data_IF_895443955981
#
_entry.id   IF_895443955981
#
_cell.length_a   1.000
_cell.length_b   1.000
_cell.length_c   1.000
_cell.angle_alpha   90.00
_cell.angle_beta   90.00
_cell.angle_gamma   90.00
#
_symmetry.space_group_name_H-M   'P 1'
#
loop_
_entity.id
_entity.type
_entity.pdbx_description
1 polymer ?
#
# COMPACT_ATOMS: atom_id res chain seq x y z
N UNK A 1 10.83 -20.16 1.70
CA UNK A 1 9.68 -20.32 1.80
C UNK A 1 8.74 -20.49 0.70
N UNK A 2 8.69 -19.51 -0.35
CA UNK A 2 8.26 -19.24 -1.37
C UNK A 2 8.31 -20.66 -2.49
N UNK A 3 9.51 -21.52 -2.41
CA UNK A 3 10.00 -23.00 -3.09
C UNK A 3 9.24 -23.94 -2.28
N UNK A 4 9.12 -23.52 -1.09
CA UNK A 4 8.17 -24.97 -0.29
C UNK A 4 6.84 -24.97 -0.96
N UNK A 5 5.88 -23.82 -0.81
CA UNK A 5 4.60 -23.53 -1.19
C UNK A 5 4.52 -24.02 -2.46
N UNK A 6 5.41 -23.96 -3.72
CA UNK A 6 5.33 -24.32 -4.98
C UNK A 6 5.15 -25.43 -4.73
N UNK A 7 6.17 -26.15 -4.07
CA UNK A 7 6.39 -27.78 -3.81
C UNK A 7 5.15 -28.37 -3.68
N UNK A 8 4.79 -27.51 -2.82
CA UNK A 8 3.69 -28.32 -1.92
C UNK A 8 2.27 -28.40 -2.80
N UNK A 9 2.41 -27.53 -3.43
CA UNK A 9 0.96 -26.76 -4.36
C UNK A 9 0.99 -28.33 -5.77
N UNK A 10 2.42 -28.28 -6.28
CA UNK A 10 2.92 -29.33 -7.41
C UNK A 10 2.34 -30.74 -6.79
N UNK A 11 2.62 -31.04 -5.49
CA UNK A 11 2.59 -32.65 -4.65
C UNK A 11 1.10 -32.90 -4.78
N UNK A 12 0.32 -31.94 -4.15
CA UNK A 12 -1.15 -31.75 -4.13
C UNK A 12 -1.78 -31.89 -5.18
N UNK A 13 -1.86 -31.09 -6.39
CA UNK A 13 -1.86 -31.61 -7.53
C UNK A 13 -1.60 -32.90 -8.41
N UNK A 14 -0.47 -32.99 -8.27
CA UNK A 14 -0.43 -34.52 -8.69
C UNK A 14 -0.88 -35.95 -8.07
N UNK A 15 -1.39 -35.17 -6.89
CA UNK A 15 -1.80 -36.68 -5.61
C UNK A 15 -3.49 -36.44 -5.91
N UNK A 16 -4.06 -35.18 -6.44
CA UNK A 16 -5.32 -35.71 -7.10
C UNK A 16 -5.94 -35.54 -8.13
N UNK A 17 -4.51 -35.49 -9.31
CA UNK A 17 -4.80 -36.20 -10.32
C UNK A 17 -4.30 -37.93 -10.48
N UNK A 18 -3.74 -38.43 -9.82
CA UNK A 18 -3.56 -39.31 -9.60
C UNK A 18 -5.05 -40.27 -8.97
N UNK A 19 -5.37 -39.55 -7.72
CA UNK A 19 -6.52 -40.10 -7.05
C UNK A 19 -7.92 -39.98 -7.86
N UNK A 20 -7.90 -38.89 -8.85
CA UNK A 20 -9.41 -38.69 -9.43
C UNK A 20 -9.95 -40.04 -10.03
N UNK A 21 -9.07 -40.41 -11.07
CA UNK A 21 -9.54 -41.49 -11.85
C UNK A 21 -9.85 -42.64 -11.08
N UNK A 22 -9.43 -43.33 -9.94
CA UNK A 22 -9.46 -43.98 -9.13
C UNK A 22 -10.58 -44.33 -8.75
N UNK A 23 -11.00 -42.77 -8.09
CA UNK A 23 -12.32 -42.74 -7.40
C UNK A 23 -13.73 -42.79 -8.13
N UNK A 24 -13.28 -42.21 -9.43
CA UNK A 24 -14.20 -41.94 -10.54
C UNK A 24 -14.44 -43.22 -11.36
N UNK A 25 -13.59 -44.59 -11.81
CA UNK A 25 -13.66 -45.80 -11.71
C UNK A 25 -14.42 -46.44 -10.86
N UNK A 26 -14.20 -46.20 -9.54
CA UNK A 26 -14.80 -46.71 -8.11
C UNK A 26 -16.71 -46.74 -8.52
N UNK A 27 -16.75 -45.57 -8.39
CA UNK A 27 -18.33 -45.13 -8.55
C UNK A 27 -18.88 -45.58 -9.71
N UNK A 28 -18.38 -45.57 -11.05
CA UNK A 28 -18.54 -46.24 -11.90
C UNK A 28 -20.00 -45.32 -13.06
N UNK A 29 -20.66 -45.71 -13.74
CA UNK A 29 -21.70 -45.30 -14.34
C UNK A 29 -22.89 -45.89 -13.59
N UNK A 30 -23.80 -45.23 -12.97
CA UNK A 30 -25.19 -45.09 -12.77
C UNK A 30 -25.99 -44.39 -13.77
N UNK A 31 -27.47 -45.21 -14.17
CA UNK A 31 -28.56 -44.69 -14.93
C UNK A 31 -29.99 -44.68 -14.19
N UNK A 32 -30.31 -43.61 -13.63
CA UNK A 32 -31.45 -43.55 -12.80
C UNK A 32 -32.56 -43.12 -14.34
N UNK A 33 -33.80 -43.50 -14.27
CA UNK A 33 -35.15 -43.56 -15.24
C UNK A 33 -35.90 -43.01 -14.19
N UNK A 34 -36.09 -42.17 -14.67
CA UNK A 34 -37.83 -41.30 -13.85
C UNK A 34 -38.63 -40.98 -14.92
N UNK A 35 -39.68 -41.77 -15.23
CA UNK A 35 -40.60 -41.73 -16.24
C UNK A 35 -40.07 -41.77 -17.62
N UNK A 36 -40.13 -40.69 -18.50
CA UNK A 36 -39.65 -40.66 -19.51
C UNK A 36 -38.38 -40.29 -19.71
N UNK A 37 -37.70 -39.24 -18.82
CA UNK A 37 -36.58 -39.06 -18.74
C UNK A 37 -35.21 -40.09 -18.17
N UNK A 38 -34.41 -40.32 -18.78
CA UNK A 38 -32.65 -41.42 -18.59
C UNK A 38 -32.23 -40.29 -18.15
N UNK A 39 -31.59 -39.79 -16.67
CA UNK A 39 -30.23 -39.38 -16.29
C UNK A 39 -28.89 -40.39 -16.04
N UNK A 40 -28.23 -40.26 -17.12
CA UNK A 40 -26.97 -40.97 -16.63
C UNK A 40 -26.00 -39.98 -16.52
N UNK A 41 -25.49 -40.30 -15.11
CA UNK A 41 -24.51 -39.68 -14.39
C UNK A 41 -23.32 -40.66 -13.96
N UNK A 42 -22.21 -40.10 -14.51
CA UNK A 42 -20.62 -40.76 -14.44
C UNK A 42 -19.82 -40.81 -13.10
N UNK A 43 -19.04 -41.45 -12.94
CA UNK A 43 -18.01 -41.34 -11.64
C UNK A 43 -17.32 -39.97 -11.77
N UNK A 44 -17.01 -39.79 -12.90
CA UNK A 44 -15.83 -38.21 -12.95
C UNK A 44 -16.83 -37.16 -12.79
N UNK A 45 -18.09 -37.34 -13.12
CA UNK A 45 -19.43 -36.30 -12.56
C UNK A 45 -19.57 -35.64 -10.79
N UNK A 46 -19.89 -37.06 -10.34
CA UNK A 46 -19.44 -37.03 -8.82
C UNK A 46 -18.22 -36.88 -8.27
N UNK A 47 -17.05 -36.97 -8.95
CA UNK A 47 -16.11 -36.62 -8.70
C UNK A 47 -15.36 -35.24 -8.26
N UNK A 48 -16.25 -34.69 -9.52
CA UNK A 48 -16.00 -32.86 -10.00
C UNK A 48 -16.97 -32.25 -8.96
N UNK A 49 -18.21 -32.59 -8.72
CA UNK A 49 -19.07 -31.91 -7.91
C UNK A 49 -18.50 -32.05 -6.29
N UNK A 50 -18.34 -33.15 -5.75
CA UNK A 50 -17.31 -33.23 -4.34
C UNK A 50 -16.41 -32.55 -4.78
N UNK A 51 -15.28 -32.13 -5.39
CA UNK A 51 -13.92 -31.40 -5.46
C UNK A 51 -14.60 -30.31 -5.62
N UNK A 52 -15.80 -29.38 -6.45
CA UNK A 52 -15.99 -28.16 -6.24
C UNK A 52 -16.84 -27.95 -4.62
N UNK A 53 -17.64 -28.89 -4.17
CA UNK A 53 -18.15 -28.62 -2.71
C UNK A 53 -16.53 -28.09 -2.09
N UNK A 54 -15.92 -29.25 -1.79
CA UNK A 54 -14.60 -29.31 -1.00
C UNK A 54 -14.37 -27.33 -0.74
N UNK A 55 -13.48 -27.30 -2.07
CA UNK A 55 -12.80 -26.03 -2.84
C UNK A 55 -13.39 -24.96 -2.32
N UNK A 56 -15.16 -24.84 -2.32
CA UNK A 56 -15.86 -23.88 -1.56
C UNK A 56 -15.83 -23.54 -0.27
N UNK A 57 -16.04 -25.16 0.49
CA UNK A 57 -15.75 -25.32 1.54
C UNK A 57 -14.50 -24.67 2.22
N UNK A 58 -13.38 -25.07 1.61
CA UNK A 58 -11.88 -24.32 2.27
C UNK A 58 -11.88 -23.23 2.00
N UNK A 59 -12.45 -22.24 0.67
CA UNK A 59 -12.95 -20.83 0.05
C UNK A 59 -12.87 -20.90 1.60
N UNK A 60 -14.35 -20.97 2.43
CA UNK A 60 -15.12 -20.46 3.16
C UNK A 60 -14.68 -20.31 4.51
N UNK A 61 -13.73 -20.98 4.83
CA UNK A 61 -12.63 -21.46 5.87
C UNK A 61 -11.31 -20.65 5.89
N UNK A 62 -11.42 -20.30 4.90
CA UNK A 62 -9.60 -19.78 4.62
C UNK A 62 -10.57 -18.34 4.94
N UNK A 63 -11.39 -18.01 4.04
CA UNK A 63 -11.84 -16.58 4.43
C UNK A 63 -12.21 -15.90 5.74
N UNK A 64 -12.86 -16.94 6.92
CA UNK A 64 -13.24 -17.04 8.06
C UNK A 64 -11.74 -16.66 9.26
N UNK A 65 -10.82 -17.30 8.54
CA UNK A 65 -9.74 -17.48 9.24
C UNK A 65 -8.83 -15.79 9.32
N UNK A 66 -8.87 -15.60 7.49
CA UNK A 66 -8.46 -14.35 6.64
C UNK A 66 -9.57 -12.81 7.80
N UNK A 67 -10.49 -13.11 7.76
CA UNK A 67 -11.64 -11.52 8.45
C UNK A 67 -10.59 -11.13 9.27
N UNK A 68 -10.00 -9.74 8.85
CA UNK A 68 -9.14 -8.48 9.48
C UNK A 68 -10.97 -7.87 9.69
N UNK A 69 -11.84 -8.33 9.51
CA UNK A 69 -13.49 -6.95 9.29
C UNK A 69 -14.25 -7.43 9.89
N UNK A 70 -14.82 -7.70 11.37
CA UNK A 70 -16.34 -8.35 11.86
C UNK A 70 -17.35 -7.94 11.19
N UNK A 71 -17.04 -6.73 10.65
CA UNK A 71 -18.12 -6.11 10.45
C UNK A 71 -18.97 -5.95 8.53
N UNK A 72 -18.21 -6.45 7.76
CA UNK A 72 -18.43 -6.52 6.61
C UNK A 72 -19.05 -8.10 5.77
N UNK A 73 -20.21 -7.98 5.24
CA UNK A 73 -20.66 -9.29 4.38
C UNK A 73 -19.79 -10.07 3.83
N UNK A 74 -19.83 -11.16 3.68
CA UNK A 74 -19.62 -11.90 2.58
C UNK A 74 -19.82 -11.81 1.04
N UNK A 75 -21.27 -11.29 1.20
CA UNK A 75 -21.74 -11.04 -0.24
C UNK A 75 -21.93 -9.81 -0.84
N UNK A 76 -21.34 -8.87 0.41
CA UNK A 76 -21.11 -7.28 -0.37
C UNK A 76 -19.34 -7.41 -0.88
N UNK A 77 -18.87 -8.30 -0.64
CA UNK A 77 -17.32 -8.66 -1.03
C UNK A 77 -17.46 -9.10 -2.74
N UNK A 78 -18.16 -10.30 -2.31
CA UNK A 78 -18.11 -11.12 -3.69
C UNK A 78 -18.90 -9.59 -4.83
N UNK A 79 -20.04 -9.31 -4.82
CA UNK A 79 -20.74 -7.96 -5.40
C UNK A 79 -19.92 -6.86 -5.61
N UNK A 80 -19.16 -6.42 -4.78
CA UNK A 80 -17.87 -5.30 -5.16
C UNK A 80 -16.99 -5.85 -6.30
N UNK A 81 -16.37 -7.45 -6.00
CA UNK A 81 -15.41 -7.77 -6.92
C UNK A 81 -16.36 -8.18 -8.34
N UNK A 82 -16.91 -8.43 -8.76
CA UNK A 82 -18.48 -8.67 -9.89
C UNK A 82 -18.31 -7.57 -10.05
N UNK A 83 -18.38 -6.35 -9.70
CA UNK A 83 -19.10 -4.67 -10.06
C UNK A 83 -17.57 -4.24 -10.59
N UNK A 84 -16.54 -4.69 -10.15
CA UNK A 84 -15.42 -4.19 -10.36
C UNK A 84 -14.67 -2.92 -9.79
N UNK A 85 -15.57 -2.52 -8.45
CA UNK A 85 -15.71 -1.67 -7.31
C UNK A 85 -14.53 -1.97 -6.00
N UNK A 86 -13.10 -3.34 -6.61
CA UNK A 86 -12.57 -3.80 -5.52
C UNK A 86 -11.08 -2.30 -4.91
N UNK A 87 -11.74 -1.21 -5.57
CA UNK A 87 -10.89 -0.19 -5.44
C UNK A 87 -11.70 1.15 -4.30
N UNK A 88 -12.84 0.27 -4.51
CA UNK A 88 -13.99 1.38 -3.45
C UNK A 88 -13.96 0.78 -2.00
N UNK A 89 -13.64 0.08 -2.15
CA UNK A 89 -14.10 -1.14 -0.27
C UNK A 89 -13.13 -0.27 0.51
N UNK A 90 -11.88 0.94 0.28
CA UNK A 90 -11.04 1.11 1.45
C UNK A 90 -11.40 3.07 1.49
N UNK A 91 -12.03 3.02 0.03
CA UNK A 91 -12.54 4.61 0.52
C UNK A 91 -13.61 5.26 1.07
N UNK A 92 -13.75 5.27 2.25
CA UNK A 92 -14.43 6.33 3.18
C UNK A 92 -14.32 7.78 2.24
N UNK A 93 -15.35 7.76 1.13
CA UNK A 93 -15.72 9.49 0.74
C UNK A 93 -15.37 10.02 1.74
N UNK A 94 -13.59 10.62 1.37
CA UNK A 94 -13.60 11.55 2.41
C UNK A 94 -13.90 12.99 1.59
N UNK A 95 -14.09 14.30 2.33
CA UNK A 95 -15.16 15.08 1.76
C UNK A 95 -14.15 16.19 1.60
N UNK A 96 -12.39 16.17 2.54
CA UNK A 96 -11.53 16.65 1.97
C UNK A 96 -10.56 16.59 1.04
N UNK A 97 -9.93 17.58 0.83
CA UNK A 97 -8.68 17.73 -0.26
C UNK A 97 -7.41 16.89 0.35
N UNK A 98 -6.35 16.13 -0.01
CA UNK A 98 -5.09 15.73 0.22
C UNK A 98 -4.23 16.17 -0.83
N UNK A 99 -3.16 17.28 -0.50
CA UNK A 99 -2.35 17.94 -1.20
C UNK A 99 -1.03 17.15 -0.24
N UNK A 100 -0.16 17.01 -0.77
CA UNK A 100 1.35 16.82 -0.97
C UNK A 100 2.60 17.57 -1.36
N UNK A 101 3.62 17.80 -0.56
CA UNK A 101 4.65 18.81 -1.65
C UNK A 101 5.78 17.68 -1.49
N UNK A 102 6.20 17.53 -2.26
CA UNK A 102 7.79 16.94 -2.54
C UNK A 102 8.81 17.42 -2.97
N UNK A 103 10.01 16.82 -2.87
CA UNK A 103 10.94 16.96 -3.91
C UNK A 103 12.58 17.11 -3.01
N UNK A 104 13.68 17.32 -2.88
CA UNK A 104 15.08 17.45 -2.59
C UNK A 104 15.33 18.42 -1.26
N UNK A 105 16.18 18.21 -0.72
CA UNK A 105 16.55 19.15 0.56
C UNK A 105 16.45 20.45 0.03
N UNK A 106 16.15 21.47 0.75
CA UNK A 106 16.15 23.44 0.22
C UNK A 106 15.31 23.25 -0.90
N UNK A 107 14.70 22.50 -1.75
CA UNK A 107 13.77 23.18 -2.71
C UNK A 107 12.62 24.25 -2.28
N UNK A 108 12.33 24.25 -0.93
CA UNK A 108 11.26 25.21 -0.71
C UNK A 108 10.25 24.93 0.06
N UNK A 109 10.07 23.39 0.11
CA UNK A 109 8.68 22.70 0.32
C UNK A 109 8.02 23.59 1.30
N UNK A 110 8.74 23.43 2.71
CA UNK A 110 7.80 24.22 3.53
C UNK A 110 7.59 25.91 3.67
N UNK A 111 7.80 26.34 2.51
CA UNK A 111 7.71 28.12 2.34
C UNK A 111 6.20 27.88 1.55
N UNK A 112 6.55 27.13 0.48
CA UNK A 112 5.29 27.18 -0.38
C UNK A 112 3.90 26.39 0.40
N UNK A 113 4.11 25.50 0.97
CA UNK A 113 2.85 24.55 2.10
C UNK A 113 2.33 25.75 3.04
N UNK A 114 3.24 26.82 3.61
CA UNK A 114 2.34 27.55 4.43
C UNK A 114 1.97 28.68 3.74
N UNK A 115 2.44 29.20 2.38
CA UNK A 115 1.87 29.75 1.73
C UNK A 115 0.32 29.87 1.00
N UNK A 116 0.49 28.22 1.11
CA UNK A 116 -0.74 27.85 0.50
C UNK A 116 -1.61 27.52 1.53
N UNK A 117 -1.37 27.15 2.83
CA UNK A 117 -1.96 27.20 3.50
C UNK A 117 -3.01 28.67 4.15
N UNK A 118 -1.91 29.82 4.01
CA UNK A 118 -2.38 30.87 4.55
C UNK A 118 -3.09 31.62 3.31
N UNK A 119 -3.03 30.99 1.71
CA UNK A 119 -3.79 31.40 0.95
C UNK A 119 -5.25 30.63 1.27
N UNK A 120 -5.37 29.58 1.53
CA UNK A 120 -6.77 29.19 1.79
C UNK A 120 -7.65 29.27 2.77
N UNK A 121 -7.09 29.91 3.77
CA UNK A 121 -6.82 29.67 5.12
C UNK A 121 -7.82 31.60 4.77
N UNK A 122 -7.33 32.73 4.06
CA UNK A 122 -7.67 33.73 4.00
C UNK A 122 -9.18 33.72 2.76
N UNK A 123 -9.25 32.38 1.99
CA UNK A 123 -10.23 31.80 1.42
C UNK A 123 -11.87 31.26 2.13
N UNK A 124 -11.61 31.19 3.22
CA UNK A 124 -12.37 30.20 4.14
C UNK A 124 -12.12 28.65 4.53
N UNK A 125 -11.36 27.90 3.77
CA UNK A 125 -10.45 26.66 3.88
C UNK A 125 -10.23 26.36 5.43
N UNK A 126 -11.09 25.58 5.80
CA UNK A 126 -10.12 24.98 7.19
C UNK A 126 -9.55 23.83 6.47
N UNK A 127 -7.63 24.51 6.83
CA UNK A 127 -6.47 23.56 6.70
C UNK A 127 -5.42 23.04 7.68
N UNK A 128 -5.29 21.47 7.32
CA UNK A 128 -4.46 20.66 8.35
C UNK A 128 -3.26 21.15 7.50
N UNK A 129 -2.13 21.86 8.17
CA UNK A 129 -0.71 21.95 7.38
C UNK A 129 0.08 20.42 8.41
N UNK A 130 0.87 19.73 7.83
CA UNK A 130 1.85 18.37 8.42
C UNK A 130 2.97 18.45 7.73
N UNK A 131 3.30 17.28 8.36
CA UNK A 131 5.16 16.88 7.47
C UNK A 131 5.09 15.69 7.95
N UNK A 132 5.98 14.58 6.74
CA UNK A 132 6.95 13.42 7.10
C UNK A 132 8.33 13.44 7.11
N UNK A 133 8.59 12.87 8.30
CA UNK A 133 8.05 12.31 9.22
C UNK A 133 7.91 13.45 10.37
N UNK A 134 6.86 13.26 11.37
CA UNK A 134 6.82 13.98 12.77
C UNK A 134 5.56 14.98 12.75
N UNK A 135 4.57 14.79 12.28
CA UNK A 135 3.29 15.11 12.68
C UNK A 135 2.79 14.72 13.50
N UNK A 136 3.08 14.22 14.42
CA UNK A 136 2.22 13.26 15.42
C UNK A 136 3.32 13.52 16.76
N UNK A 137 2.71 13.33 18.33
CA UNK A 137 3.73 13.05 19.20
C UNK A 137 4.79 11.49 18.67
N UNK A 138 4.00 10.34 18.74
CA UNK A 138 5.31 9.37 18.23
C UNK A 138 6.04 9.93 17.01
N UNK A 139 5.28 10.37 15.57
CA UNK A 139 6.26 10.71 14.55
C UNK A 139 7.00 11.52 15.12
N UNK A 140 7.20 12.55 16.10
CA UNK A 140 8.41 13.14 16.55
C UNK A 140 9.73 12.36 16.89
N UNK A 141 8.57 11.41 18.04
CA UNK A 141 9.79 10.32 18.32
C UNK A 141 11.13 10.00 17.01
N UNK A 142 10.33 8.79 16.30
CA UNK A 142 10.42 8.43 15.36
C UNK A 142 11.37 9.10 13.96
N UNK A 143 11.10 10.23 14.08
CA UNK A 143 12.04 11.90 13.36
C UNK A 143 13.18 12.10 14.13
N UNK A 144 12.98 12.15 15.74
CA UNK A 144 14.23 12.24 16.13
C UNK A 144 15.31 11.13 16.13
N UNK A 145 15.06 9.40 15.98
CA UNK A 145 16.04 8.26 15.99
C UNK A 145 16.24 8.80 14.39
N UNK A 146 15.27 8.94 13.19
CA UNK A 146 15.63 8.79 12.05
C UNK A 146 16.82 9.53 11.56
N UNK A 147 16.45 10.93 12.08
CA UNK A 147 17.39 12.36 11.78
C UNK A 147 18.56 12.70 12.21
N UNK A 148 18.43 12.40 13.61
CA UNK A 148 19.76 12.71 14.48
C UNK A 148 20.94 11.97 14.19
N UNK A 149 22.00 12.59 13.84
CA UNK A 149 23.18 12.10 13.25
C UNK A 149 23.55 10.89 14.72
N UNK A 150 23.38 11.46 15.78
CA UNK A 150 24.02 10.09 17.21
C UNK A 150 23.05 8.82 16.72
N UNK A 151 22.57 8.70 16.05
CA UNK A 151 21.46 7.48 16.02
C UNK A 151 22.67 6.22 15.04
N UNK A 152 23.43 7.02 14.26
CA UNK A 152 24.60 6.58 13.52
C UNK A 152 23.88 5.83 12.49
N UNK A 153 24.55 4.53 11.69
CA UNK A 153 23.75 4.02 10.76
C UNK A 153 23.01 2.90 10.80
N UNK A 154 21.53 3.68 10.02
CA UNK A 154 20.62 2.82 10.27
C UNK A 154 20.32 1.71 9.09
N UNK A 155 19.99 0.20 9.32
CA UNK A 155 19.98 0.24 7.73
C UNK A 155 19.22 -0.10 6.99
N UNK A 156 19.19 -0.22 5.81
CA UNK A 156 18.21 0.92 4.81
C UNK A 156 16.43 0.36 4.76
N UNK A 157 16.29 -1.31 5.02
CA UNK A 157 15.05 -1.66 5.22
C UNK A 157 14.62 -1.01 7.03
N UNK A 158 15.08 -1.12 8.22
CA UNK A 158 14.64 -0.44 9.30
C UNK A 158 14.50 1.04 8.85
N UNK A 159 15.59 1.77 8.29
CA UNK A 159 15.08 3.34 8.32
C UNK A 159 13.73 3.24 7.06
N UNK A 160 13.65 2.17 5.84
CA UNK A 160 12.25 2.48 5.19
C UNK A 160 10.29 2.17 6.09
N UNK A 161 10.96 1.18 6.86
CA UNK A 161 10.51 0.45 8.28
C UNK A 161 9.97 1.35 8.75
N UNK A 162 10.24 1.92 9.62
CA UNK A 162 10.21 3.38 10.23
C UNK A 162 9.74 4.49 10.38
N UNK A 163 9.80 4.76 8.28
CA UNK A 163 9.06 6.13 7.81
C UNK A 163 7.73 5.35 7.56
N UNK A 164 7.60 4.23 7.38
CA UNK A 164 6.38 3.53 7.13
C UNK A 164 5.48 3.58 8.05
N UNK A 165 6.31 3.53 9.54
CA UNK A 165 5.36 3.60 11.30
C UNK A 165 4.96 4.30 11.26
N UNK A 166 5.89 6.03 10.43
CA UNK A 166 5.51 7.32 11.45
C UNK A 166 3.98 7.36 10.33
N UNK A 167 4.31 7.21 9.11
CA UNK A 167 3.16 7.22 8.16
C UNK A 167 1.70 6.26 8.56
N UNK A 168 1.88 5.44 9.16
CA UNK A 168 0.55 4.83 9.68
C UNK A 168 0.04 5.32 10.29
N UNK A 169 0.43 6.03 11.08
CA UNK A 169 -0.05 6.18 12.35
C UNK A 169 -0.63 8.19 12.20
N UNK A 170 0.31 8.45 11.63
CA UNK A 170 -0.05 10.02 10.57
C UNK A 170 -1.39 9.63 10.20
N UNK A 171 -1.54 8.82 8.96
CA UNK A 171 -2.46 8.57 8.56
C UNK A 171 -3.68 8.50 9.13
N UNK A 172 -3.55 7.62 10.29
CA UNK A 172 -4.69 7.00 11.33
C UNK A 172 -4.89 7.56 12.43
N UNK A 173 -4.28 8.76 12.55
CA UNK A 173 -4.60 9.50 13.88
C UNK A 173 -4.55 11.17 13.39
N UNK A 174 -4.22 11.70 12.18
CA UNK A 174 -4.73 12.82 11.84
C UNK A 174 -4.70 13.06 10.22
N UNK A 175 -4.44 12.30 9.23
CA UNK A 175 -4.94 12.94 7.84
C UNK A 175 -5.92 12.68 7.58
N UNK A 176 -6.26 11.06 8.13
CA UNK A 176 -7.89 10.82 7.78
C UNK A 176 -8.99 11.08 8.73
N UNK A 177 -8.88 11.59 9.49
CA UNK A 177 -9.77 12.08 10.57
C UNK A 177 -9.90 14.04 9.83
N UNK A 178 -8.92 14.28 9.57
CA UNK A 178 -9.17 16.23 8.91
C UNK A 178 -10.01 15.79 7.80
N UNK A 179 -9.36 15.05 6.44
CA UNK A 179 -10.15 14.17 5.66
C UNK A 179 -11.76 14.22 5.18
N UNK A 180 -11.80 13.60 6.65
CA UNK A 180 -13.23 13.07 6.60
C UNK A 180 -14.14 14.23 7.13
N UNK A 181 -13.48 15.38 8.22
CA UNK A 181 -14.46 16.05 8.55
C UNK A 181 -14.15 17.67 7.34
N UNK A 182 -13.60 17.03 6.16
CA UNK A 182 -13.47 18.06 5.22
C UNK A 182 -12.40 18.88 5.13
N UNK A 183 -11.59 18.80 5.76
CA UNK A 183 -10.56 19.79 5.63
C UNK A 183 -9.60 19.45 4.51
N UNK A 184 -8.81 20.71 4.11
CA UNK A 184 -7.74 20.99 3.24
C UNK A 184 -6.53 20.33 4.04
N UNK A 185 -5.60 19.15 3.78
CA UNK A 185 -4.76 18.41 4.52
C UNK A 185 -3.54 19.02 3.27
N UNK A 186 -2.89 19.36 3.89
CA UNK A 186 -1.40 19.95 3.22
C UNK A 186 0.01 19.09 4.22
N UNK A 187 0.38 17.95 3.49
CA UNK A 187 1.53 17.60 4.05
C UNK A 187 2.84 17.57 3.20
N UNK A 188 3.78 18.09 4.09
CA UNK A 188 5.33 18.58 3.69
C UNK A 188 6.04 17.08 3.82
N UNK A 189 6.16 16.27 2.36
CA UNK A 189 6.67 15.33 2.15
C UNK A 189 5.28 13.75 2.69
N UNK A 190 5.28 13.11 1.93
CA UNK A 190 4.31 11.76 1.86
C UNK A 190 5.37 10.63 1.33
N UNK A 191 4.56 9.01 0.63
CA UNK A 191 5.04 8.07 0.65
C UNK A 191 5.75 8.16 -0.40
N UNK A 192 5.87 9.40 -1.75
CA UNK A 192 6.95 9.35 -2.79
C UNK A 192 8.43 9.75 -2.17
N UNK A 193 8.43 10.86 -0.87
CA UNK A 193 9.72 10.72 -0.38
C UNK A 193 10.32 9.55 -0.02
N UNK A 194 9.48 8.54 0.62
CA UNK A 194 10.12 7.39 0.96
C UNK A 194 10.64 6.60 -0.57
N UNK A 195 9.87 6.43 -1.32
CA UNK A 195 10.13 6.27 -2.65
C UNK A 195 11.27 6.34 -3.02
N UNK A 196 11.88 7.99 -3.26
CA UNK A 196 12.93 8.44 -3.62
C UNK A 196 13.80 8.30 -2.31
N UNK A 197 13.97 8.68 -1.70
CA UNK A 197 14.80 8.34 -0.33
C UNK A 197 15.53 6.86 -0.33
N UNK A 198 14.31 6.10 0.40
CA UNK A 198 14.82 4.35 0.44
C UNK A 198 14.21 3.38 -0.68
N UNK A 199 14.01 4.20 -1.46
CA UNK A 199 13.94 3.05 -2.51
C UNK A 199 15.49 3.60 -3.48
N UNK A 200 15.23 4.87 -4.24
CA UNK A 200 16.31 4.91 -4.86
C UNK A 200 17.65 5.85 -4.51
N UNK A 201 17.49 6.59 -3.52
CA UNK A 201 18.93 7.06 -2.66
C UNK A 201 19.50 5.83 -2.18
N UNK A 202 19.04 5.01 -0.91
CA UNK A 202 19.01 3.51 -0.37
C UNK A 202 19.68 2.60 -1.27
N UNK A 203 19.01 2.51 -2.36
CA UNK A 203 19.19 1.33 -3.31
C UNK A 203 18.09 0.10 -2.87
N UNK A 204 17.53 0.33 -2.87
CA UNK A 204 15.99 -0.70 -2.05
C UNK A 204 15.51 -0.56 -3.38
N UNK A 205 14.35 -1.62 -3.76
CA UNK A 205 13.84 -1.45 -5.01
C UNK A 205 12.13 -1.01 -5.19
N UNK A 206 12.36 0.48 -5.35
CA UNK A 206 11.35 1.36 -5.04
C UNK A 206 9.43 0.89 -5.42
N UNK A 207 9.36 -0.32 -5.85
CA UNK A 207 8.03 -1.10 -6.08
C UNK A 207 8.14 -1.72 -4.50
N UNK A 208 9.42 -2.24 -4.16
CA UNK A 208 9.24 -2.72 -2.43
C UNK A 208 8.28 -1.35 -1.42
N UNK A 209 9.14 -0.29 -1.55
CA UNK A 209 9.00 0.92 -0.77
C UNK A 209 7.63 1.22 -0.89
N UNK A 210 7.37 1.32 -2.39
CA UNK A 210 5.80 1.68 -2.61
C UNK A 210 5.09 0.85 -2.39
N UNK A 211 4.73 -0.55 -2.42
CA UNK A 211 3.74 -1.58 -1.41
C UNK A 211 4.08 -1.32 -0.06
N UNK A 212 5.50 -1.63 0.50
CA UNK A 212 5.18 -0.99 2.12
C UNK A 212 4.20 0.42 2.43
N UNK A 213 4.68 1.28 1.58
CA UNK A 213 4.02 2.54 1.88
C UNK A 213 2.36 2.72 1.59
N UNK A 214 2.24 1.98 0.20
CA UNK A 214 0.53 1.65 0.49
C UNK A 214 0.06 0.81 0.83
N UNK A 215 0.45 -0.02 1.89
CA UNK A 215 0.06 -0.91 2.60
C UNK A 215 -0.17 -0.15 4.08
N UNK A 216 1.02 0.79 4.73
CA UNK A 216 1.15 1.58 5.76
C UNK A 216 -0.13 2.64 5.66
N UNK A 217 -0.32 3.02 4.64
CA UNK A 217 -1.71 4.12 4.17
C UNK A 217 -2.98 3.67 4.44
N UNK A 218 -2.99 2.34 4.04
CA UNK A 218 -4.24 2.13 3.84
C UNK A 218 -4.66 2.37 2.56
N UNK A 219 -3.73 2.30 1.30
CA UNK A 219 -4.24 2.96 0.28
C UNK A 219 -4.48 4.31 0.11
N UNK A 220 -4.04 5.13 0.60
CA UNK A 220 -4.89 6.55 1.14
C UNK A 220 -3.41 7.76 0.06
N UNK A 221 -3.96 7.81 -1.18
CA UNK A 221 -3.07 8.85 -2.07
C UNK A 221 -3.32 10.52 -1.76
N UNK A 222 -2.80 11.27 -1.72
CA UNK A 222 -3.13 12.49 -2.30
C UNK A 222 -3.73 12.99 -3.81
N UNK A 223 -4.81 13.71 -3.39
CA UNK A 223 -5.49 14.04 -4.21
C UNK A 223 -4.72 15.12 -5.76
N UNK A 224 -3.60 15.60 -5.05
CA UNK A 224 -2.46 16.23 -5.81
C UNK A 224 -1.04 15.89 -5.23
N UNK A 225 -0.06 15.77 -5.97
CA UNK A 225 1.16 15.77 -5.72
C UNK A 225 1.65 16.73 -6.31
N UNK A 226 3.01 17.89 -5.44
CA UNK A 226 3.68 19.15 -6.28
C UNK A 226 5.08 18.78 -6.05
N UNK A 227 5.48 18.46 -7.38
CA UNK A 227 7.11 17.89 -7.09
C UNK A 227 7.84 19.06 -7.16
N UNK A 228 8.75 19.41 -6.56
CA UNK A 228 9.45 20.80 -6.52
C UNK A 228 10.72 20.59 -6.67
N UNK A 229 11.28 20.52 -7.67
CA UNK A 229 12.63 20.20 -8.68
C UNK A 229 13.58 21.37 -8.54
N UNK A 230 14.71 20.97 -7.60
CA UNK A 230 16.04 21.95 -7.79
C UNK A 230 17.02 20.95 -7.92
N UNK A 231 18.22 21.33 -8.94
CA UNK A 231 19.31 20.88 -8.71
C UNK A 231 20.17 20.54 -7.12
N UNK A 232 20.48 19.45 -7.01
CA UNK A 232 20.22 18.83 -5.38
C UNK A 232 21.45 20.15 -4.76
N UNK A 233 22.38 19.95 -5.42
CA UNK A 233 24.13 20.83 -5.05
C UNK A 233 23.19 22.46 -4.72
N UNK A 234 22.03 22.94 -5.42
CA UNK A 234 21.24 23.94 -5.01
C UNK A 234 20.82 24.42 -4.07
N UNK A 235 20.18 22.91 -3.63
CA UNK A 235 19.19 22.99 -2.44
C UNK A 235 20.10 22.64 -1.43
N UNK A 236 21.18 21.45 -1.05
CA UNK A 236 22.20 21.52 -0.46
C UNK A 236 22.39 22.41 0.20
N UNK A 237 23.09 23.60 -0.39
CA UNK A 237 23.69 24.77 -0.61
C UNK A 237 23.29 25.57 0.22
N UNK A 238 22.02 25.50 0.79
CA UNK A 238 20.43 26.58 1.16
C UNK A 238 20.28 25.85 2.52
N UNK A 239 21.08 25.16 3.19
CA UNK A 239 21.12 24.40 4.59
C UNK A 239 22.19 24.95 5.45
N UNK A 240 21.93 25.56 6.55
CA UNK A 240 22.75 26.16 7.91
C UNK A 240 23.29 25.15 8.36
N UNK A 241 22.72 23.65 8.67
CA UNK A 241 22.90 22.55 9.08
C UNK A 241 22.31 21.57 9.22
N UNK A 242 23.37 20.52 8.80
CA UNK A 242 22.39 18.53 8.27
C UNK A 242 22.41 17.90 9.31
N UNK A 243 21.25 16.75 9.08
CA UNK A 243 20.98 16.19 9.71
C UNK A 243 21.70 14.89 9.09
N UNK A 244 20.68 13.74 9.59
CA UNK A 244 21.45 12.27 8.81
C UNK A 244 21.35 11.90 7.46
N UNK A 245 20.09 12.41 6.95
CA UNK A 245 19.83 12.28 5.76
C UNK A 245 20.45 13.41 4.50
N UNK A 246 20.65 14.88 4.72
CA UNK A 246 21.24 16.00 4.57
C UNK A 246 22.81 15.76 4.51
N UNK A 247 23.17 14.85 5.24
CA UNK A 247 24.51 14.46 5.25
C UNK A 247 25.32 13.76 4.66
N UNK A 248 24.11 13.34 3.26
CA UNK A 248 24.70 12.15 2.99
C UNK A 248 25.49 12.73 1.40
N UNK A 249 26.10 12.11 0.87
CA UNK A 249 26.98 12.37 -0.35
C UNK A 249 26.16 13.13 -1.59
N UNK A 250 26.05 13.49 -2.47
CA UNK A 250 25.61 14.60 -3.30
C UNK A 250 24.96 13.34 -4.50
N UNK A 251 25.97 12.63 -4.65
CA UNK A 251 25.13 11.75 -5.76
C UNK A 251 23.79 10.89 -4.83
N UNK A 252 24.05 10.69 -3.78
CA UNK A 252 22.69 10.12 -3.12
C UNK A 252 21.53 11.25 -3.39
N UNK A 253 21.48 12.62 -3.15
CA UNK A 253 20.36 13.15 -3.31
C UNK A 253 20.20 13.70 -5.10
N UNK A 254 21.17 13.37 -5.95
CA UNK A 254 20.73 13.44 -7.11
C UNK A 254 20.25 12.30 -7.73
N UNK A 255 20.50 10.89 -7.14
CA UNK A 255 19.41 9.56 -7.35
C UNK A 255 18.08 10.12 -6.97
N UNK A 256 17.71 10.68 -5.80
CA UNK A 256 16.66 11.13 -4.92
C UNK A 256 15.68 12.18 -5.84
N UNK A 257 16.96 13.17 -6.37
CA UNK A 257 16.15 13.83 -7.51
C UNK A 257 15.38 13.51 -8.37
N UNK A 258 16.15 12.42 -9.06
CA UNK A 258 15.97 11.96 -10.70
C UNK A 258 14.70 10.62 -10.27
N UNK A 259 14.51 10.39 -8.94
CA UNK A 259 13.51 9.51 -8.68
C UNK A 259 12.35 10.37 -8.38
N UNK A 260 12.24 11.25 -8.10
CA UNK A 260 10.82 12.53 -7.98
C UNK A 260 10.49 12.86 -9.12
N UNK A 261 11.86 13.07 -10.26
CA UNK A 261 11.16 13.63 -11.82
C UNK A 261 10.88 12.40 -12.69
N UNK A 262 11.55 10.77 -12.20
CA UNK A 262 10.55 9.85 -12.95
C UNK A 262 9.24 9.10 -12.56
N UNK A 263 8.42 9.75 -11.04
CA UNK A 263 7.37 9.55 -10.45
C UNK A 263 6.44 10.81 -11.04
N UNK A 264 6.89 11.94 -11.18
CA UNK A 264 6.12 13.02 -11.52
C UNK A 264 5.93 12.53 -13.39
N UNK A 265 6.81 11.51 -14.26
CA UNK A 265 6.53 11.28 -15.84
C UNK A 265 5.62 10.16 -15.45
N UNK A 266 5.70 9.28 -14.52
CA UNK A 266 4.37 8.23 -14.54
C UNK A 266 3.25 8.59 -14.00
N UNK A 267 3.04 9.77 -12.91
CA UNK A 267 1.66 10.22 -13.05
C UNK A 267 1.70 11.91 -12.84
N UNK A 268 1.32 11.78 -14.24
CA UNK A 268 1.62 14.27 -14.68
C UNK A 268 0.57 14.59 -13.91
#
# INVERSE_FOLDING_TARGET
>A
TFAFVQSLIRVSLALVLAISPLIAAAIGQHTYTFRTTTLTYNGAAFTMFFAGLIAVLVGVISYLQMRDRPNVSLLSDIKSAFRGELGAITGQVTSGVFISFEGGEGSGKSTQTKLLKDWLEKNGEEVLLTREPGGTTLGNQLRDILLDNKTGVISPRAEALMYAADRAHHVFSLIRPALQRGEVVITDRYFDSSIAYQGAGRVLLPSEVARISRWATESLTPTLTVIMDLPAEIGLGRLHSTDRLESEPLAFHERVRQEYLNLAHLDP
#
